data_IF_083160992360
#
_entry.id   IF_083160992360
#
_cell.length_a   1.000
_cell.length_b   1.000
_cell.length_c   1.000
_cell.angle_alpha   90.00
_cell.angle_beta   90.00
_cell.angle_gamma   90.00
#
_symmetry.space_group_name_H-M   'P 1'
#
loop_
_entity.id
_entity.type
_entity.pdbx_description
1 polymer ?
#
# COMPACT_ATOMS: atom_id res chain seq x y z
N UNK A 1 -4.76 -14.41 -18.65
CA UNK A 1 -4.70 -13.27 -18.52
C UNK A 1 -5.14 -13.01 -17.07
N UNK A 2 -6.18 -13.92 -16.87
CA UNK A 2 -6.59 -13.47 -15.26
C UNK A 2 -5.92 -13.62 -14.03
N UNK A 3 -4.94 -14.37 -14.07
CA UNK A 3 -4.07 -14.46 -13.20
C UNK A 3 -3.16 -12.89 -12.73
N UNK A 4 -2.61 -12.90 -14.04
CA UNK A 4 -2.03 -11.16 -13.56
C UNK A 4 -2.64 -10.43 -12.74
N UNK A 5 -4.06 -9.96 -12.99
CA UNK A 5 -5.10 -9.20 -12.63
C UNK A 5 -5.27 -9.39 -11.32
N UNK A 6 -5.70 -10.76 -11.11
CA UNK A 6 -5.92 -11.36 -9.88
C UNK A 6 -4.75 -11.10 -8.68
N UNK A 7 -3.31 -11.14 -9.23
CA UNK A 7 -2.62 -10.97 -8.01
C UNK A 7 -2.32 -9.42 -7.69
N UNK A 8 -2.20 -8.52 -9.39
CA UNK A 8 -2.33 -6.99 -8.83
C UNK A 8 -3.75 -6.54 -7.88
N UNK A 9 -4.92 -7.18 -8.17
CA UNK A 9 -6.13 -6.63 -6.79
C UNK A 9 -5.86 -7.19 -5.87
N UNK A 10 -5.20 -8.45 -5.56
CA UNK A 10 -5.04 -8.87 -3.85
C UNK A 10 -3.74 -8.31 -3.48
N UNK A 11 -2.74 -7.48 -4.19
CA UNK A 11 -1.55 -6.67 -3.96
C UNK A 11 -2.26 -5.72 -3.53
N UNK A 12 -2.84 -5.06 -4.32
CA UNK A 12 -3.64 -2.73 -3.76
C UNK A 12 -4.48 -3.73 -2.87
N UNK A 13 -5.26 -4.80 -2.74
CA UNK A 13 -6.12 -4.77 -1.60
C UNK A 13 -5.36 -5.03 0.18
N UNK A 14 -4.14 -5.62 -0.41
CA UNK A 14 -3.41 -5.90 0.75
C UNK A 14 -2.70 -4.75 1.11
N UNK A 15 -2.29 -3.40 0.62
CA UNK A 15 -1.68 -2.72 1.00
C UNK A 15 -2.85 -1.39 1.46
N UNK A 16 -3.58 -1.31 1.08
CA UNK A 16 -5.02 -0.79 1.34
C UNK A 16 -5.79 -1.27 2.79
N UNK A 17 -5.63 -2.51 2.75
CA UNK A 17 -5.71 -3.03 4.17
C UNK A 17 -4.76 -2.96 5.32
N UNK A 18 -3.29 -2.75 5.01
CA UNK A 18 -2.92 -2.51 6.26
C UNK A 18 -2.36 -1.22 6.53
N UNK A 19 -3.05 -0.39 5.31
CA UNK A 19 -2.96 1.28 5.85
C UNK A 19 -4.06 1.65 6.85
N UNK A 20 -5.11 0.52 6.19
CA UNK A 20 -6.52 1.08 6.79
C UNK A 20 -6.35 0.33 8.76
N UNK A 21 -5.77 -0.73 8.70
CA UNK A 21 -5.40 -1.02 9.80
C UNK A 21 -4.63 -0.70 10.87
N UNK A 22 -3.33 0.25 9.90
CA UNK A 22 -2.27 0.93 10.95
C UNK A 22 -2.78 2.51 10.94
N UNK A 23 -3.69 3.04 10.42
CA UNK A 23 -4.49 4.07 10.39
C UNK A 23 -5.73 3.73 11.52
N UNK A 24 -6.14 2.95 11.99
CA UNK A 24 -7.38 2.74 12.62
C UNK A 24 -6.83 2.67 14.43
N UNK A 25 -5.51 1.65 14.18
CA UNK A 25 -4.50 1.70 15.77
C UNK A 25 -4.70 2.51 16.37
N UNK A 26 -4.20 3.86 15.99
CA UNK A 26 -3.92 5.40 15.94
C UNK A 26 -4.76 6.31 16.25
N UNK A 27 -6.36 6.20 15.43
CA UNK A 27 -7.17 6.88 15.35
C UNK A 27 -8.77 6.13 15.12
N UNK A 28 -8.88 5.38 16.06
CA UNK A 28 -10.21 4.71 16.23
C UNK A 28 -11.36 5.22 15.61
N UNK A 29 -11.67 6.51 16.45
CA UNK A 29 -12.82 7.29 15.85
C UNK A 29 -12.60 8.24 14.43
N UNK A 30 -12.20 7.75 13.86
CA UNK A 30 -11.73 7.99 12.41
C UNK A 30 -13.03 8.09 11.59
N UNK A 31 -14.15 8.77 10.61
CA UNK A 31 -15.12 8.34 10.20
C UNK A 31 -14.49 7.67 8.93
N UNK A 32 -15.00 6.69 8.07
CA UNK A 32 -14.23 6.01 7.32
C UNK A 32 -13.80 7.10 6.02
N UNK A 33 -14.76 8.78 5.91
CA UNK A 33 -14.75 9.54 4.86
C UNK A 33 -13.24 10.42 5.20
N UNK A 34 -13.40 10.62 6.48
CA UNK A 34 -12.07 10.70 7.12
C UNK A 34 -10.44 10.10 6.76
N UNK A 35 -10.85 8.80 7.27
CA UNK A 35 -9.67 7.33 6.95
C UNK A 35 -9.29 7.69 4.86
N UNK A 36 -10.37 7.54 4.35
CA UNK A 36 -10.27 7.52 2.92
C UNK A 36 -9.38 8.77 2.37
N UNK A 37 -9.78 10.21 3.35
CA UNK A 37 -9.02 11.34 2.52
C UNK A 37 -7.80 11.48 3.01
N UNK A 38 -7.49 10.81 4.32
CA UNK A 38 -5.84 10.76 4.71
C UNK A 38 -5.03 9.69 3.89
N UNK A 39 -5.64 8.58 3.82
CA UNK A 39 -4.92 7.79 2.78
C UNK A 39 -4.81 7.86 1.44
N UNK A 40 -5.77 8.77 0.97
CA UNK A 40 -5.93 9.16 -0.35
C UNK A 40 -6.21 8.01 -1.33
N UNK A 41 -7.71 7.01 -1.17
CA UNK A 41 -8.11 6.10 -1.42
C UNK A 41 -9.45 6.34 -1.46
N UNK A 42 -10.03 5.99 -2.22
CA UNK A 42 -11.66 6.25 -2.54
C UNK A 42 -12.37 5.58 -1.23
N UNK A 43 -13.54 6.49 -0.59
CA UNK A 43 -14.38 5.69 0.14
C UNK A 43 -14.99 4.46 0.13
N UNK A 44 -15.17 3.75 -1.31
CA UNK A 44 -15.94 2.63 -1.55
C UNK A 44 -14.50 1.72 -1.09
N UNK A 45 -13.80 1.79 -1.19
CA UNK A 45 -12.41 0.77 -0.70
C UNK A 45 -11.97 0.61 0.91
N UNK A 46 -12.46 2.12 1.61
CA UNK A 46 -12.47 2.08 2.69
C UNK A 46 -13.38 1.37 3.41
N UNK A 47 -14.42 1.26 2.91
CA UNK A 47 -16.02 0.72 3.24
C UNK A 47 -15.89 -0.35 3.04
N UNK A 48 -15.41 -1.64 1.88
CA UNK A 48 -15.37 -2.42 1.37
C UNK A 48 -13.90 -3.59 2.50
N UNK A 49 -12.97 -2.40 2.48
CA UNK A 49 -11.92 -3.18 4.09
C UNK A 49 -12.52 -3.18 4.79
N UNK A 50 -13.10 -2.11 5.87
CA UNK A 50 -13.72 -2.07 6.68
C UNK A 50 -14.90 -3.17 7.11
N UNK A 51 -15.17 -3.89 6.14
CA UNK A 51 -16.82 -4.61 6.49
C UNK A 51 -15.80 -6.42 6.29
N UNK A 52 -14.44 -6.05 5.11
CA UNK A 52 -13.96 -7.01 5.22
C UNK A 52 -13.35 -7.86 6.49
N UNK A 53 -13.01 -7.20 7.06
CA UNK A 53 -11.81 -7.06 8.51
C UNK A 53 -13.24 -7.23 9.75
N UNK A 54 -14.10 -6.90 9.40
CA UNK A 54 -15.29 -7.20 10.65
C UNK A 54 -15.56 -8.46 10.42
N UNK A 55 -16.07 -8.72 9.26
CA UNK A 55 -16.30 -9.88 8.88
C UNK A 55 -15.61 -11.39 9.29
N UNK A 56 -13.96 -11.62 9.39
CA UNK A 56 -13.18 -11.83 9.42
C UNK A 56 -12.58 -11.83 11.07
N UNK A 57 -13.58 -11.17 11.76
CA UNK A 57 -13.24 -10.81 13.20
C UNK A 57 -11.85 -9.97 13.43
N UNK A 58 -11.37 -9.50 12.47
CA UNK A 58 -9.89 -8.17 13.00
C UNK A 58 -10.26 -6.81 13.66
N UNK A 59 -11.88 -6.30 13.33
CA UNK A 59 -12.10 -5.45 13.63
C UNK A 59 -13.76 -5.35 13.98
N UNK A 60 -13.46 -4.55 15.25
CA UNK A 60 -14.86 -4.32 16.32
C UNK A 60 -15.48 -3.48 16.06
N UNK A 61 -16.65 -3.15 15.82
CA UNK A 61 -17.44 -1.40 16.06
C UNK A 61 -18.22 -1.59 17.31
N UNK A 62 -17.68 -0.23 18.20
CA UNK A 62 -18.69 0.26 19.10
C UNK A 62 -18.71 1.58 18.56
N UNK A 63 -19.98 1.90 19.32
CA UNK A 63 -20.75 3.03 19.22
C UNK A 63 -19.78 4.04 20.37
N UNK A 64 -20.07 5.35 20.24
CA UNK A 64 -19.84 6.27 21.31
C UNK A 64 -20.47 7.36 20.75
N UNK A 65 -20.78 8.15 22.01
CA UNK A 65 -21.27 9.96 21.88
C UNK A 65 -20.49 10.70 21.16
N UNK A 66 -20.59 11.11 19.88
CA UNK A 66 -20.02 12.24 19.36
C UNK A 66 -20.66 13.81 19.92
N UNK A 67 -22.10 13.73 20.34
CA UNK A 67 -22.45 14.89 20.67
C UNK A 67 -24.28 14.84 21.29
N UNK A 68 -24.46 15.47 21.82
CA UNK A 68 -25.93 15.09 22.29
C UNK A 68 -27.14 14.21 21.71
N UNK A 69 -26.86 14.92 20.40
CA UNK A 69 -27.92 14.43 19.31
C UNK A 69 -27.13 13.19 18.09
N UNK A 70 -25.75 12.96 18.80
CA UNK A 70 -25.38 11.87 17.36
C UNK A 70 -24.31 10.82 17.81
N UNK A 71 -24.53 9.67 17.50
CA UNK A 71 -23.74 8.48 17.77
C UNK A 71 -22.57 8.28 17.04
N UNK A 72 -21.38 8.49 17.21
CA UNK A 72 -20.40 8.13 16.15
C UNK A 72 -19.88 6.36 16.42
N UNK A 73 -18.91 6.00 15.57
CA UNK A 73 -18.44 4.70 15.46
C UNK A 73 -16.88 4.67 15.70
N UNK A 74 -16.46 3.83 16.63
CA UNK A 74 -14.83 3.38 16.54
C UNK A 74 -14.71 2.03 16.51
N UNK A 75 -13.93 2.15 15.34
CA UNK A 75 -13.18 0.96 14.70
C UNK A 75 -11.83 0.50 15.36
N UNK A 76 -12.15 -1.04 16.08
CA UNK A 76 -11.43 -1.38 17.24
C UNK A 76 -10.67 -2.62 16.16
N UNK A 77 -9.23 -2.51 16.04
CA UNK A 77 -8.40 -3.74 15.85
C UNK A 77 -8.77 -4.64 17.35
N UNK A 78 -9.31 -5.92 16.77
CA UNK A 78 -9.41 -7.21 18.05
C UNK A 78 -7.93 -7.65 18.32
N UNK A 79 -7.68 -8.66 19.13
CA UNK A 79 -6.62 -9.03 19.30
C UNK A 79 -6.12 -9.61 18.31
N UNK A 80 -6.62 -10.68 17.50
CA UNK A 80 -6.33 -11.71 16.02
C UNK A 80 -5.95 -10.45 14.90
N UNK A 81 -6.73 -9.50 15.08
CA UNK A 81 -6.25 -7.95 14.13
C UNK A 81 -5.35 -7.33 14.05
N UNK A 82 -5.07 -7.44 15.48
CA UNK A 82 -3.10 -6.62 15.65
C UNK A 82 -2.35 -7.94 15.32
N UNK A 83 -2.63 -8.83 15.44
CA UNK A 83 -1.59 -10.33 14.78
C UNK A 83 -1.54 -10.38 13.28
N UNK A 84 -2.92 -9.74 12.65
CA UNK A 84 -3.09 -9.93 11.43
C UNK A 84 -1.93 -8.87 10.80
N UNK A 85 -2.57 -7.58 11.02
CA UNK A 85 -1.49 -6.55 11.27
C UNK A 85 -0.09 -6.79 10.98
N UNK A 86 0.43 -7.36 12.10
CA UNK A 86 1.75 -8.00 12.44
C UNK A 86 1.93 -8.44 11.52
N UNK A 87 1.51 -9.83 10.20
CA UNK A 87 1.61 -10.57 9.69
C UNK A 87 1.68 -9.83 8.10
N UNK A 88 0.53 -8.92 8.02
CA UNK A 88 0.64 -8.39 6.82
C UNK A 88 1.85 -7.20 6.84
N UNK A 89 2.03 -6.71 7.96
CA UNK A 89 3.38 -5.59 7.98
C UNK A 89 4.72 -6.50 7.31
N UNK A 90 4.92 -7.67 7.72
CA UNK A 90 6.10 -8.37 7.52
C UNK A 90 6.23 -9.10 5.79
N UNK A 91 4.81 -9.64 5.68
CA UNK A 91 4.74 -9.73 4.15
C UNK A 91 5.16 -8.26 3.07
N UNK A 92 4.38 -6.89 3.33
CA UNK A 92 4.84 -6.13 2.76
C UNK A 92 6.00 -5.85 3.01
N UNK A 93 6.88 -5.90 4.16
CA UNK A 93 8.29 -5.74 4.05
C UNK A 93 8.99 -6.36 3.32
N UNK A 94 8.96 -7.85 3.16
CA UNK A 94 9.23 -8.69 1.87
C UNK A 94 9.20 -8.20 0.62
N UNK A 95 8.02 -7.84 0.33
CA UNK A 95 7.61 -7.55 -0.99
C UNK A 95 8.68 -6.13 -1.39
N UNK A 96 8.35 -5.46 -0.54
CA UNK A 96 9.22 -4.05 -0.70
C UNK A 96 10.38 -4.51 -0.89
N UNK A 97 11.04 -4.95 0.00
CA UNK A 97 12.73 -5.59 -0.31
C UNK A 97 12.92 -6.41 -1.90
N UNK A 98 11.69 -7.03 -2.18
CA UNK A 98 11.44 -7.81 -3.68
C UNK A 98 11.79 -7.04 -5.15
N UNK A 99 11.05 -5.75 -4.44
CA UNK A 99 10.87 -4.66 -5.39
C UNK A 99 11.54 -3.93 -5.33
N UNK A 100 12.48 -3.06 -4.62
CA UNK A 100 13.56 -2.35 -4.42
C UNK A 100 14.81 -3.56 -4.97
N UNK A 101 15.11 -4.55 -4.79
CA UNK A 101 15.86 -5.38 -5.72
C UNK A 101 16.32 -5.63 -7.28
N UNK A 102 14.40 -5.61 -7.72
CA UNK A 102 14.25 -5.61 -9.17
C UNK A 102 14.56 -4.10 -9.53
N UNK A 103 14.13 -3.12 -9.22
CA UNK A 103 14.26 -1.86 -9.38
C UNK A 103 15.87 -1.40 -9.34
N UNK A 104 16.89 -2.00 -8.51
CA UNK A 104 18.57 -1.58 -8.41
C UNK A 104 18.84 -2.38 -9.66
N UNK A 105 18.58 -3.72 -10.04
CA UNK A 105 18.84 -4.66 -11.51
C UNK A 105 18.17 -3.13 -12.67
N UNK A 106 16.81 -3.44 -12.57
CA UNK A 106 16.64 -2.35 -14.13
C UNK A 106 17.63 -0.73 -13.94
N UNK A 107 17.67 -0.12 -13.05
CA UNK A 107 18.34 1.43 -12.95
C UNK A 107 19.91 0.72 -13.34
N UNK A 108 20.20 -0.70 -13.14
CA UNK A 108 22.28 -0.63 -13.45
C UNK A 108 21.97 -1.08 -14.64
N UNK A 109 20.78 -1.90 -15.50
CA UNK A 109 20.88 -2.32 -16.72
C UNK A 109 20.83 -0.86 -17.39
N UNK A 110 20.05 0.00 -17.01
CA UNK A 110 19.58 1.47 -17.92
C UNK A 110 21.00 2.13 -17.75
N UNK A 111 22.00 1.97 -16.59
CA UNK A 111 23.29 2.94 -16.27
C UNK A 111 24.40 2.11 -17.75
N UNK A 112 24.00 1.09 -17.57
CA UNK A 112 24.86 -0.03 -18.67
C UNK A 112 24.57 0.75 -19.97
N UNK A 113 23.26 0.88 -20.34
CA UNK A 113 22.62 1.42 -21.79
C UNK A 113 23.07 2.54 -22.26
N UNK A 114 22.96 3.50 -21.37
CA UNK A 114 23.78 5.35 -21.57
C UNK A 114 25.12 5.58 -21.21
N UNK A 115 25.95 4.17 -20.62
CA UNK A 115 27.48 4.32 -20.92
C UNK A 115 27.65 3.96 -22.51
N UNK A 116 27.14 2.80 -23.06
CA UNK A 116 27.33 2.65 -24.29
C UNK A 116 26.92 3.47 -25.10
N UNK A 117 25.62 4.48 -24.90
CA UNK A 117 25.45 5.76 -25.57
C UNK A 117 26.22 6.76 -25.94
N UNK A 118 26.73 6.98 -24.63
CA UNK A 118 27.85 8.47 -24.16
C UNK A 118 29.22 7.55 -25.17
N UNK A 119 29.36 6.37 -24.93
CA UNK A 119 30.99 5.86 -26.04
C UNK A 119 30.49 5.77 -27.38
N UNK A 120 29.53 5.41 -27.93
CA UNK A 120 29.09 5.63 -29.06
C UNK A 120 29.01 6.97 -29.52
N UNK A 121 28.79 7.91 -28.95
CA UNK A 121 28.68 9.35 -29.63
C UNK A 121 30.37 10.09 -29.27
N UNK A 122 31.04 9.22 -28.08
CA UNK A 122 32.39 9.54 -27.97
C UNK A 122 33.22 9.53 -29.02
N UNK A 123 32.85 7.89 -29.54
CA UNK A 123 33.59 7.86 -30.93
C UNK A 123 32.93 8.31 -32.22
N UNK A 124 32.11 8.45 -32.42
CA UNK A 124 31.30 9.59 -33.60
C UNK A 124 32.29 10.74 -33.78
N UNK A 125 32.75 11.32 -32.26
CA UNK A 125 33.09 12.63 -32.13
C UNK A 125 33.98 12.65 -32.89
N UNK A 126 35.15 11.46 -32.04
CA UNK A 126 36.45 11.59 -32.79
C UNK A 126 37.07 11.31 -34.15
N UNK A 127 35.77 10.25 -34.68
CA UNK A 127 35.77 10.18 -36.11
C UNK A 127 35.58 10.96 -36.73
N UNK A 128 34.74 11.95 -36.67
CA UNK A 128 34.23 13.26 -36.94
C UNK A 128 35.75 14.33 -37.16
N UNK A 129 36.38 14.35 -35.63
CA UNK A 129 37.54 14.86 -35.74
C UNK A 129 38.68 14.67 -36.50
N UNK A 130 39.00 13.30 -37.52
CA UNK A 130 39.86 13.01 -38.45
C UNK A 130 39.35 12.89 -39.78
#
# INVERSE_FOLDING_TARGET
MTENSNKKSNKVNAEVTLQVMAHLEGNPRHSQREIAGKLGVSLGSVNYCIKELIKKGFIKVENFRKNSNKLGYAYLLTPSGIHEKANLTVSFLKRKQREYAELEAEIAALREEVAKLEQGKMGKQNDAAN
#
